data_IF_500337764358
#
_entry.id   IF_500337764358
#
_cell.length_a   1.000
_cell.length_b   1.000
_cell.length_c   1.000
_cell.angle_alpha   90.00
_cell.angle_beta   90.00
_cell.angle_gamma   90.00
#
_symmetry.space_group_name_H-M   'P 1'
#
loop_
_entity.id
_entity.type
_entity.pdbx_description
1 polymer ?
#
# COMPACT_ATOMS: atom_id res chain seq x y z
N UNK A 1 -40.20 28.35 7.04
CA UNK A 1 -38.71 28.10 6.65
C UNK A 1 -38.07 27.54 7.88
N UNK A 2 -37.39 26.20 8.13
CA UNK A 2 -36.67 25.80 9.05
C UNK A 2 -35.36 25.81 8.20
N UNK A 3 -34.56 26.13 9.35
CA UNK A 3 -33.56 26.84 9.29
C UNK A 3 -32.68 24.96 9.40
N UNK A 4 -31.91 24.73 8.34
CA UNK A 4 -30.88 23.53 8.10
C UNK A 4 -29.52 23.17 8.69
N UNK A 5 -29.17 23.03 10.15
CA UNK A 5 -28.31 23.01 10.40
C UNK A 5 -27.84 21.60 10.62
N UNK A 6 -27.21 21.22 9.12
CA UNK A 6 -26.82 19.99 9.29
C UNK A 6 -25.43 19.66 10.90
N UNK A 7 -26.22 19.04 11.52
CA UNK A 7 -25.51 18.42 12.49
C UNK A 7 -24.09 18.22 12.65
N UNK A 8 -22.80 19.13 13.26
CA UNK A 8 -21.59 18.74 13.50
C UNK A 8 -21.93 17.44 13.64
N UNK A 9 -20.80 16.15 13.25
CA UNK A 9 -20.14 15.09 13.68
C UNK A 9 -20.54 14.69 15.27
N UNK A 10 -20.78 13.76 15.77
CA UNK A 10 -20.63 14.23 17.15
C UNK A 10 -19.39 13.12 17.16
N UNK A 11 -18.19 13.75 18.09
CA UNK A 11 -16.66 13.61 18.23
C UNK A 11 -16.83 12.08 18.48
N UNK A 12 -16.49 11.15 17.92
CA UNK A 12 -16.72 9.99 19.06
C UNK A 12 -15.33 9.69 20.80
N UNK A 13 -16.65 10.03 21.77
CA UNK A 13 -15.45 10.34 22.76
C UNK A 13 -15.32 8.83 23.59
N UNK A 14 -15.60 8.23 22.77
CA UNK A 14 -15.15 6.56 23.20
C UNK A 14 -13.72 6.48 23.83
N UNK A 15 -13.39 6.31 24.70
CA UNK A 15 -12.38 6.19 25.29
C UNK A 15 -11.43 5.14 24.83
N UNK A 16 -10.42 5.21 24.15
CA UNK A 16 -9.55 4.34 23.59
C UNK A 16 -9.31 2.80 24.39
N UNK A 17 -10.46 1.62 23.69
CA UNK A 17 -10.06 0.39 24.30
C UNK A 17 -8.99 0.35 24.87
N UNK A 18 -8.56 -0.04 26.55
CA UNK A 18 -7.41 -0.25 27.00
C UNK A 18 -6.84 -1.38 26.15
N UNK A 19 -6.06 -1.37 25.46
CA UNK A 19 -5.15 -2.96 25.18
C UNK A 19 -5.05 -2.67 23.35
N UNK A 20 -3.29 -1.98 22.85
CA UNK A 20 -3.10 -1.99 22.49
C UNK A 20 -3.02 -3.67 21.33
N UNK A 21 -4.03 -4.04 20.44
CA UNK A 21 -3.87 -5.40 20.43
C UNK A 21 -2.72 -6.46 19.13
N UNK A 22 -1.65 -6.66 19.70
CA UNK A 22 -0.12 -7.03 19.46
C UNK A 22 -0.75 -7.85 17.97
N UNK A 23 0.14 -7.12 16.96
CA UNK A 23 0.42 -7.57 16.19
C UNK A 23 -0.65 -6.79 14.91
N UNK A 24 -1.24 -5.66 15.54
CA UNK A 24 -2.29 -5.06 14.65
C UNK A 24 -2.09 -3.34 14.64
N UNK A 25 -1.83 -2.74 13.09
CA UNK A 25 -1.89 -1.65 13.46
C UNK A 25 -2.82 -0.73 13.67
N UNK A 26 -4.65 -0.90 13.81
CA UNK A 26 -5.96 -0.33 14.18
C UNK A 26 -5.73 -0.81 15.50
N UNK A 27 -6.43 -0.17 16.49
CA UNK A 27 -7.03 -0.13 17.97
C UNK A 27 -8.27 -0.95 17.83
N UNK A 28 -9.29 -0.51 16.55
CA UNK A 28 -10.60 -0.51 17.08
C UNK A 28 -10.74 -0.45 15.34
N UNK A 29 -12.16 -0.85 15.45
CA UNK A 29 -13.10 -0.33 14.51
C UNK A 29 -14.03 1.07 14.61
N UNK A 30 -13.69 1.88 13.72
CA UNK A 30 -14.49 3.09 13.42
C UNK A 30 -15.50 2.87 12.89
N UNK A 31 -16.92 2.90 12.95
CA UNK A 31 -17.62 3.35 12.56
C UNK A 31 -17.48 3.46 10.98
N UNK A 32 -18.64 2.95 9.99
CA UNK A 32 -18.41 3.05 8.50
C UNK A 32 -19.09 4.37 8.40
N UNK A 33 -18.74 5.06 7.25
CA UNK A 33 -19.65 6.33 6.43
C UNK A 33 -21.16 6.08 6.27
N UNK A 34 -21.30 4.51 6.23
CA UNK A 34 -22.40 4.52 5.60
C UNK A 34 -23.24 3.52 6.09
N UNK A 35 -23.00 3.54 6.95
CA UNK A 35 -23.97 2.90 8.36
C UNK A 35 -24.90 3.66 9.17
N UNK A 36 -25.92 4.07 9.62
CA UNK A 36 -27.15 4.98 9.83
C UNK A 36 -26.69 4.81 11.69
N UNK A 37 -26.11 3.45 12.25
CA UNK A 37 -26.41 2.71 13.81
C UNK A 37 -24.42 3.25 13.74
N UNK A 38 -24.52 3.75 15.12
CA UNK A 38 -23.17 3.62 15.86
C UNK A 38 -23.29 2.29 16.91
N UNK A 39 -21.97 1.80 16.74
CA UNK A 39 -21.73 0.37 17.80
C UNK A 39 -21.04 1.52 18.94
N UNK A 40 -21.71 1.79 19.79
CA UNK A 40 -20.49 1.99 20.86
C UNK A 40 -20.16 1.03 22.08
N UNK A 41 -19.21 0.63 22.25
CA UNK A 41 -19.24 -0.53 23.70
C UNK A 41 -19.62 -0.04 24.57
N UNK A 42 -20.37 -0.57 25.41
CA UNK A 42 -21.63 -0.57 26.56
C UNK A 42 -21.03 -1.08 27.33
N UNK A 43 -20.78 -0.44 29.06
CA UNK A 43 -20.34 -1.07 30.06
C UNK A 43 -21.52 -1.11 30.79
N UNK A 44 -21.69 -2.16 31.39
CA UNK A 44 -23.38 -2.24 31.90
C UNK A 44 -22.81 -1.85 33.69
N UNK A 45 -22.19 -1.46 33.92
CA UNK A 45 -21.62 -1.06 35.14
C UNK A 45 -20.79 -1.65 36.21
N UNK A 46 -20.39 -3.22 35.50
CA UNK A 46 -19.61 -4.43 36.08
C UNK A 46 -18.46 -4.19 36.29
N UNK A 47 -18.06 -2.96 35.50
CA UNK A 47 -16.39 -3.24 35.27
C UNK A 47 -15.59 -3.99 34.41
N UNK A 48 -16.37 -4.57 33.91
CA UNK A 48 -15.54 -6.41 33.26
C UNK A 48 -15.01 -6.35 31.71
N UNK A 49 -15.57 -5.25 31.00
CA UNK A 49 -15.17 -5.00 29.50
C UNK A 49 -13.77 -4.91 29.66
N UNK A 50 -12.80 -4.26 30.45
CA UNK A 50 -11.36 -4.31 30.37
C UNK A 50 -10.60 -5.76 30.38
N UNK A 51 -11.59 -5.94 31.37
CA UNK A 51 -10.84 -7.76 31.83
C UNK A 51 -11.30 -8.51 30.44
N UNK A 52 -12.57 -8.40 29.70
CA UNK A 52 -13.85 -9.28 28.65
C UNK A 52 -12.25 -8.86 27.55
N UNK A 53 -11.69 -7.42 27.54
CA UNK A 53 -11.04 -7.37 25.70
C UNK A 53 -9.55 -7.98 26.15
N UNK A 54 -9.12 -8.06 27.38
CA UNK A 54 -7.76 -8.56 27.77
C UNK A 54 -7.88 -9.97 27.37
N UNK A 55 -9.09 -10.93 27.82
CA UNK A 55 -8.91 -11.94 27.16
C UNK A 55 -9.03 -12.70 25.96
N UNK A 56 -9.80 -11.78 25.27
CA UNK A 56 -10.52 -11.75 23.66
C UNK A 56 -8.78 -12.37 22.85
N UNK A 57 -9.08 -13.48 22.39
CA UNK A 57 -8.07 -14.66 21.33
C UNK A 57 -7.73 -13.39 20.47
N UNK A 58 -6.29 -13.51 20.22
CA UNK A 58 -5.89 -12.94 18.41
C UNK A 58 -6.59 -12.88 17.55
N UNK A 59 -6.50 -11.64 17.22
CA UNK A 59 -7.67 -11.54 15.94
C UNK A 59 -6.93 -12.22 15.02
N UNK A 60 -8.10 -13.36 14.19
CA UNK A 60 -7.50 -14.08 13.11
C UNK A 60 -7.58 -13.71 12.02
N UNK A 61 -6.85 -13.74 10.40
CA UNK A 61 -7.07 -13.39 9.24
C UNK A 61 -8.70 -14.30 8.85
N UNK A 62 -9.52 -13.76 8.43
CA UNK A 62 -10.67 -14.12 7.63
C UNK A 62 -10.49 -14.04 6.25
N UNK A 63 -10.78 -14.92 5.22
CA UNK A 63 -10.85 -14.83 3.92
C UNK A 63 -12.23 -14.88 3.03
N UNK A 64 -12.56 -14.34 2.09
CA UNK A 64 -13.95 -14.21 1.70
C UNK A 64 -13.58 -14.21 0.08
N UNK A 65 -13.82 -14.81 -0.81
CA UNK A 65 -13.57 -15.09 -2.26
C UNK A 65 -14.72 -13.77 -2.65
N UNK A 66 -13.96 -13.03 -3.35
CA UNK A 66 -13.97 -11.96 -4.29
C UNK A 66 -15.35 -12.68 -5.94
N UNK A 67 -16.21 -11.88 -5.77
CA UNK A 67 -16.82 -12.24 -7.07
C UNK A 67 -16.86 -11.39 -8.27
N UNK A 68 -15.39 -10.51 -8.47
CA UNK A 68 -14.94 -9.79 -9.55
C UNK A 68 -14.95 -10.47 -10.99
N UNK A 69 -15.40 -10.05 -11.91
CA UNK A 69 -15.26 -9.90 -13.45
C UNK A 69 -14.05 -9.59 -14.45
N UNK A 70 -13.27 -8.60 -13.48
CA UNK A 70 -12.23 -7.93 -14.25
C UNK A 70 -11.23 -7.94 -13.31
N UNK A 71 -9.66 -7.89 -13.55
CA UNK A 71 -8.79 -8.07 -13.15
C UNK A 71 -7.89 -6.81 -12.88
N UNK A 72 -8.00 -6.09 -14.14
CA UNK A 72 -7.82 -4.52 -14.01
C UNK A 72 -8.44 -3.76 -13.56
N UNK A 73 -7.80 -3.19 -12.85
CA UNK A 73 -8.85 -1.31 -12.66
C UNK A 73 -7.97 -0.43 -12.68
N UNK A 74 -8.88 0.61 -13.78
CA UNK A 74 -8.59 1.94 -14.23
C UNK A 74 -8.20 2.64 -13.74
N UNK A 75 -7.54 3.71 -13.91
CA UNK A 75 -7.62 5.14 -12.93
C UNK A 75 -6.96 6.44 -13.91
N UNK A 76 -7.49 7.54 -13.89
CA UNK A 76 -7.01 8.67 -14.46
C UNK A 76 -6.58 10.10 -13.99
N UNK A 77 -6.10 9.46 -13.13
CA UNK A 77 -4.89 10.45 -11.84
C UNK A 77 -3.54 10.45 -13.10
N UNK A 78 -3.94 12.07 -13.02
CA UNK A 78 -2.97 12.75 -13.60
C UNK A 78 -1.13 12.99 -12.75
N UNK A 79 -2.07 12.86 -11.36
CA UNK A 79 -0.29 12.41 -10.67
C UNK A 79 0.24 10.71 -10.46
N UNK A 80 -0.52 9.95 -10.99
CA UNK A 80 0.05 8.51 -11.10
C UNK A 80 0.52 8.38 -12.47
N UNK A 81 1.90 7.19 -12.39
CA UNK A 81 2.56 7.42 -13.67
C UNK A 81 1.67 6.24 -14.26
N UNK A 82 0.93 5.41 -13.94
CA UNK A 82 0.05 4.29 -14.37
C UNK A 82 -1.49 4.84 -14.95
N UNK A 83 -2.13 4.19 -15.78
CA UNK A 83 -3.03 4.07 -16.00
C UNK A 83 -3.93 2.59 -15.60
N UNK A 84 -3.37 1.80 -15.33
CA UNK A 84 -4.07 0.56 -14.83
C UNK A 84 -3.58 0.13 -13.55
N UNK A 85 -4.00 -1.03 -12.97
CA UNK A 85 -3.04 -1.80 -12.05
C UNK A 85 -4.21 -3.17 -11.69
N UNK A 86 -3.01 -3.93 -10.99
CA UNK A 86 -3.42 -5.09 -10.63
C UNK A 86 -3.66 -5.14 -9.16
N UNK A 87 -4.96 -5.60 -8.39
CA UNK A 87 -4.93 -5.96 -6.86
C UNK A 87 -5.49 -7.12 -6.43
N UNK A 88 -4.98 -8.50 -6.31
CA UNK A 88 -5.21 -9.39 -5.88
C UNK A 88 -6.33 -9.86 -4.72
N UNK A 89 -6.53 -8.79 -3.85
CA UNK A 89 -6.87 -8.73 -2.54
C UNK A 89 -7.58 -7.37 -2.63
N UNK A 90 -8.47 -7.22 -1.38
CA UNK A 90 -8.86 -5.99 -0.76
C UNK A 90 -8.73 -6.18 0.54
N UNK A 91 -8.16 -4.96 1.19
CA UNK A 91 -7.71 -5.01 2.82
C UNK A 91 -5.96 -5.75 2.43
N UNK A 92 -5.40 -5.73 3.98
CA UNK A 92 -4.20 -5.85 3.89
C UNK A 92 -3.61 -6.36 5.26
N UNK A 93 -2.77 -7.30 5.24
CA UNK A 93 -2.43 -7.65 6.69
C UNK A 93 -1.13 -7.16 7.46
N UNK A 94 -0.59 -6.45 6.73
CA UNK A 94 0.28 -5.40 6.94
C UNK A 94 -0.03 -4.86 8.20
N UNK A 95 -1.12 -4.11 8.03
CA UNK A 95 -1.80 -3.08 9.20
C UNK A 95 -1.12 -1.99 9.66
N UNK A 96 -0.42 -1.71 8.07
CA UNK A 96 -0.10 -0.08 8.33
C UNK A 96 -1.08 1.31 9.17
N UNK A 97 -0.83 1.45 9.72
CA UNK A 97 -1.80 2.85 10.64
C UNK A 97 -2.63 4.07 9.82
N UNK A 98 -1.32 4.59 8.89
CA UNK A 98 -1.72 5.16 8.05
C UNK A 98 -2.30 4.84 6.19
N UNK A 99 -2.38 3.55 6.06
CA UNK A 99 -2.84 3.28 4.68
C UNK A 99 -3.99 3.81 4.26
N UNK A 100 -3.46 4.54 3.05
CA UNK A 100 -4.76 5.25 2.48
C UNK A 100 -5.43 4.34 1.56
N UNK A 101 -5.35 3.09 1.80
CA UNK A 101 -6.52 2.41 1.18
C UNK A 101 -7.95 1.91 2.32
N UNK A 102 -7.15 1.94 3.31
CA UNK A 102 -8.29 1.61 4.19
C UNK A 102 -9.97 2.32 4.55
N UNK A 103 -9.91 3.58 3.88
CA UNK A 103 -11.35 3.59 3.33
C UNK A 103 -11.92 3.16 2.02
N UNK A 104 -11.32 2.57 1.53
CA UNK A 104 -12.04 1.13 0.29
C UNK A 104 -12.50 0.43 1.00
N UNK A 105 -12.48 -0.32 2.06
CA UNK A 105 -12.81 -1.03 2.95
C UNK A 105 -14.79 -1.02 3.33
N UNK A 106 -14.86 0.28 3.48
CA UNK A 106 -16.38 1.28 3.94
C UNK A 106 -17.28 0.37 2.90
N UNK A 107 -16.95 0.42 1.10
CA UNK A 107 -17.72 -0.30 0.03
C UNK A 107 -18.26 -1.47 0.79
N UNK A 108 -17.36 -2.02 1.21
CA UNK A 108 -17.41 -3.63 1.62
C UNK A 108 -18.70 -3.70 2.99
N UNK A 109 -18.86 -2.76 3.01
CA UNK A 109 -20.01 -2.87 4.45
C UNK A 109 -18.38 -3.28 5.27
N UNK A 110 -17.24 -2.61 5.82
CA UNK A 110 -16.74 -3.28 6.21
C UNK A 110 -16.02 -1.96 7.11
N UNK A 111 -15.40 -2.02 7.92
CA UNK A 111 -14.44 -1.16 9.01
C UNK A 111 -13.51 -0.88 8.08
N UNK A 112 -12.80 0.27 7.69
CA UNK A 112 -10.62 0.51 7.78
C UNK A 112 -10.45 0.20 8.69
N UNK A 113 -10.73 -0.23 10.03
CA UNK A 113 -9.68 -0.51 11.33
C UNK A 113 -9.89 -1.87 10.94
N UNK A 114 -9.95 -2.34 11.71
CA UNK A 114 -9.56 -3.93 12.11
C UNK A 114 -10.16 -4.77 11.13
N UNK A 115 -11.23 -4.23 10.27
CA UNK A 115 -11.94 -4.85 9.80
C UNK A 115 -10.72 -5.04 8.20
N UNK A 116 -9.86 -3.88 8.07
CA UNK A 116 -9.48 -3.83 7.04
C UNK A 116 -8.00 -4.97 6.90
N UNK A 117 -7.52 -5.25 8.04
CA UNK A 117 -6.48 -6.03 8.39
C UNK A 117 -6.73 -7.47 8.85
N UNK A 118 -8.02 -7.43 8.66
CA UNK A 118 -8.78 -8.77 9.89
C UNK A 118 -9.51 -9.80 8.54
N UNK A 119 -10.42 -9.04 7.60
CA UNK A 119 -11.27 -9.21 6.98
C UNK A 119 -10.90 -8.97 5.26
N UNK A 120 -9.94 -10.00 4.93
CA UNK A 120 -9.63 -9.50 3.34
C UNK A 120 -10.19 -10.50 2.36
N UNK A 121 -10.42 -9.75 1.24
CA UNK A 121 -11.35 -10.18 -0.23
C UNK A 121 -9.89 -10.98 -0.82
N UNK A 122 -9.99 -12.11 -1.42
CA UNK A 122 -9.08 -12.43 -2.46
C UNK A 122 -9.89 -13.09 -3.46
N UNK A 123 -8.99 -12.63 -4.88
CA UNK A 123 -9.57 -12.84 -5.96
C UNK A 123 -8.77 -13.87 -6.38
N UNK A 124 -9.63 -15.41 -6.45
CA UNK A 124 -8.88 -16.57 -6.89
C UNK A 124 -8.82 -16.80 -8.35
N UNK A 125 -9.63 -16.17 -8.92
CA UNK A 125 -9.63 -16.66 -10.75
C UNK A 125 -8.92 -15.12 -11.57
N UNK A 126 -7.93 -14.52 -10.33
CA UNK A 126 -7.51 -13.05 -11.12
C UNK A 126 -6.51 -13.03 -12.29
N UNK A 127 -5.66 -14.42 -12.08
CA UNK A 127 -4.46 -14.87 -13.37
C UNK A 127 -5.45 -15.09 -14.69
N UNK A 128 -6.39 -16.28 -14.42
CA UNK A 128 -7.45 -16.34 -15.65
C UNK A 128 -8.28 -15.07 -16.63
N UNK A 129 -8.99 -14.43 -15.28
CA UNK A 129 -9.63 -13.03 -15.66
C UNK A 129 -8.58 -12.06 -16.33
N UNK A 130 -7.25 -11.92 -15.88
CA UNK A 130 -6.35 -11.03 -16.65
C UNK A 130 -5.59 -11.34 -17.80
N UNK A 131 -5.66 -13.09 -18.27
CA UNK A 131 -5.50 -13.71 -19.04
C UNK A 131 -6.43 -13.14 -20.54
N UNK A 132 -7.64 -13.47 -20.14
CA UNK A 132 -8.96 -13.60 -20.73
C UNK A 132 -8.66 -11.45 -21.23
N UNK A 133 -8.52 -11.17 -20.62
CA UNK A 133 -8.63 -9.45 -20.78
C UNK A 133 -7.68 -8.82 -21.61
N UNK A 134 -6.24 -9.35 -21.65
CA UNK A 134 -5.65 -9.44 -22.09
C UNK A 134 -5.22 -10.33 -23.78
N UNK A 135 -5.94 -11.15 -24.00
CA UNK A 135 -6.57 -11.51 -25.31
C UNK A 135 -7.68 -11.18 -25.98
N UNK A 136 -8.76 -10.20 -25.86
CA UNK A 136 -9.57 -9.38 -26.32
C UNK A 136 -8.50 -8.63 -27.69
N UNK A 137 -9.56 -8.52 -28.62
CA UNK A 137 -8.98 -8.14 -29.80
C UNK A 137 -9.07 -6.41 -28.73
N UNK A 138 -7.60 -5.65 -29.75
CA UNK A 138 -7.49 -3.96 -29.80
C UNK A 138 -7.13 -3.87 -27.95
N UNK A 139 -6.65 -4.96 -26.83
CA UNK A 139 -5.60 -4.47 -25.86
C UNK A 139 -4.66 -4.13 -26.43
N UNK A 140 -4.19 -2.83 -25.68
CA UNK A 140 -3.21 -2.17 -25.92
C UNK A 140 -2.21 -2.14 -24.98
N UNK A 141 -1.16 -2.66 -24.47
CA UNK A 141 -0.20 -3.09 -23.21
C UNK A 141 0.19 -1.74 -23.52
N UNK A 142 -0.06 -1.79 -21.66
CA UNK A 142 0.83 -0.65 -20.86
C UNK A 142 1.52 -1.29 -19.61
N UNK A 143 2.07 -0.07 -18.78
CA UNK A 143 2.57 -0.81 -17.71
C UNK A 143 1.77 -1.11 -16.64
N UNK A 144 1.40 -2.42 -15.62
CA UNK A 144 0.16 -2.78 -14.73
C UNK A 144 0.78 -2.02 -14.01
N UNK A 145 0.33 -1.33 -12.89
CA UNK A 145 1.03 -1.15 -11.16
C UNK A 145 0.49 -2.69 -10.63
N UNK A 146 1.11 -3.37 -9.89
CA UNK A 146 1.27 -4.17 -8.75
C UNK A 146 1.07 -3.82 -7.41
N UNK A 147 0.38 -3.36 -6.71
CA UNK A 147 0.42 -3.32 -5.43
C UNK A 147 0.29 -1.63 -4.97
N UNK A 148 -0.96 -1.58 -5.89
CA UNK A 148 -1.12 0.45 -6.05
C UNK A 148 -2.14 0.26 -4.79
N UNK A 149 -3.00 -0.57 -4.27
CA UNK A 149 -4.16 -0.31 -2.86
C UNK A 149 -3.66 -1.49 -2.01
N UNK A 150 -3.82 -2.77 -2.46
CA UNK A 150 -3.12 -3.85 -1.01
C UNK A 150 -1.32 -4.00 -1.50
N UNK A 151 -0.96 -4.36 -0.81
CA UNK A 151 0.24 -5.55 -0.75
C UNK A 151 0.30 -6.61 -1.41
N UNK A 152 0.81 -6.66 -2.61
CA UNK A 152 0.58 -7.97 -3.61
C UNK A 152 1.65 -9.13 -2.58
N UNK A 153 2.32 -8.61 -1.54
CA UNK A 153 2.97 -10.06 -0.64
C UNK A 153 2.88 -9.53 0.78
N UNK A 154 1.42 -9.33 0.96
CA UNK A 154 1.31 -9.19 2.37
C UNK A 154 1.26 -10.67 2.94
N UNK A 155 0.88 -11.01 4.33
CA UNK A 155 1.24 -12.77 4.43
C UNK A 155 0.61 -13.72 3.90
N UNK A 156 -0.93 -13.35 3.76
CA UNK A 156 -1.73 -14.33 3.21
C UNK A 156 -1.08 -14.92 1.67
N UNK A 157 -0.31 -13.85 0.96
CA UNK A 157 -0.14 -14.65 -0.06
C UNK A 157 0.96 -15.29 -0.33
N UNK A 158 1.64 -15.62 0.82
CA UNK A 158 2.40 -17.20 0.65
C UNK A 158 1.62 -18.45 0.93
N UNK A 159 0.40 -18.43 1.22
CA UNK A 159 -0.32 -19.61 0.87
C UNK A 159 -1.57 -19.49 -0.47
N UNK A 160 -1.75 -18.10 -0.43
CA UNK A 160 -2.54 -18.21 -1.88
C UNK A 160 -1.78 -17.89 -2.90
N UNK A 161 -0.91 -17.68 -2.92
CA UNK A 161 0.37 -17.49 -4.48
C UNK A 161 -0.55 -16.69 -5.57
N UNK A 162 -1.69 -15.58 -5.65
CA UNK A 162 -2.08 -14.90 -6.37
C UNK A 162 -1.35 -14.12 -6.67
N UNK A 163 -0.38 -13.61 -6.42
CA UNK A 163 0.53 -12.29 -7.03
C UNK A 163 1.47 -13.33 -7.91
N UNK A 164 1.94 -14.24 -7.40
CA UNK A 164 2.76 -15.52 -8.77
C UNK A 164 1.85 -15.84 -9.72
N UNK A 165 1.02 -16.23 -9.93
CA UNK A 165 0.11 -16.92 -10.41
C UNK A 165 -0.52 -15.53 -11.66
N UNK A 166 -0.48 -14.38 -10.98
CA UNK A 166 -0.23 -13.08 -12.30
C UNK A 166 0.96 -13.09 -12.84
N UNK A 167 1.96 -12.81 -12.31
CA UNK A 167 3.49 -12.77 -13.03
C UNK A 167 3.35 -13.88 -13.88
N UNK A 168 3.28 -14.86 -13.75
CA UNK A 168 3.69 -15.82 -14.78
C UNK A 168 2.85 -15.77 -15.75
N UNK A 169 1.38 -15.11 -15.61
CA UNK A 169 0.64 -14.36 -16.86
C UNK A 169 1.30 -13.47 -17.53
N UNK A 170 1.67 -12.37 -16.86
CA UNK A 170 2.58 -11.41 -17.34
C UNK A 170 3.79 -12.22 -18.24
N UNK A 171 3.89 -13.03 -17.47
CA UNK A 171 5.67 -13.32 -18.22
C UNK A 171 5.62 -14.14 -19.49
N UNK A 172 4.63 -14.45 -20.05
CA UNK A 172 3.97 -15.28 -20.85
C UNK A 172 3.44 -14.44 -21.99
N UNK A 173 2.89 -13.15 -21.49
CA UNK A 173 2.49 -12.87 -22.49
C UNK A 173 3.47 -11.12 -22.71
N UNK A 174 4.90 -11.42 -21.97
CA UNK A 174 5.83 -10.49 -22.11
C UNK A 174 5.04 -8.94 -22.10
N UNK A 175 4.25 -9.07 -20.98
CA UNK A 175 3.24 -7.95 -20.58
C UNK A 175 4.32 -6.84 -19.67
N UNK A 176 4.91 -5.74 -19.39
CA UNK A 176 5.24 -4.52 -18.60
C UNK A 176 4.79 -4.51 -17.34
N UNK A 177 5.20 -4.42 -16.05
CA UNK A 177 4.71 -4.82 -14.70
C UNK A 177 5.68 -3.78 -14.35
N UNK A 178 4.87 -3.12 -12.78
CA UNK A 178 5.95 -2.31 -11.76
C UNK A 178 4.85 -3.03 -10.71
N UNK A 179 6.00 -3.56 -9.81
CA UNK A 179 5.57 -3.84 -8.34
C UNK A 179 6.08 -2.85 -7.32
N UNK A 180 5.30 -2.51 -6.55
CA UNK A 180 5.45 -1.68 -5.36
C UNK A 180 5.09 -2.66 -3.95
N UNK A 181 6.00 -2.82 -3.08
CA UNK A 181 5.91 -3.67 -1.74
C UNK A 181 6.75 -3.32 -0.71
N UNK A 182 5.98 -3.15 0.70
CA UNK A 182 6.78 -3.69 2.23
C UNK A 182 7.26 -4.73 2.42
N UNK A 183 6.91 -5.79 1.29
CA UNK A 183 7.44 -7.00 2.02
C UNK A 183 8.60 -7.94 1.62
N UNK A 184 9.60 -8.70 2.35
CA UNK A 184 10.44 -9.36 1.53
C UNK A 184 9.92 -10.57 0.90
N UNK A 185 8.84 -10.82 0.75
CA UNK A 185 8.01 -11.85 0.04
C UNK A 185 8.48 -11.95 -1.29
N UNK A 186 8.50 -10.96 -1.97
CA UNK A 186 9.06 -10.12 -3.27
C UNK A 186 9.66 -11.53 -3.52
N UNK A 187 10.95 -11.70 -2.83
CA UNK A 187 12.19 -12.88 -3.18
C UNK A 187 11.66 -13.86 -3.97
N UNK A 188 10.41 -14.78 -3.29
CA UNK A 188 10.03 -16.26 -3.39
C UNK A 188 9.71 -16.22 -5.13
N UNK A 189 9.21 -14.87 -5.96
CA UNK A 189 9.19 -14.65 -7.15
C UNK A 189 10.58 -14.44 -8.01
N UNK A 190 11.41 -14.17 -7.60
CA UNK A 190 12.93 -13.92 -8.27
C UNK A 190 13.33 -14.65 -9.68
N UNK A 191 13.01 -15.64 -9.68
CA UNK A 191 12.63 -16.75 -10.93
C UNK A 191 11.74 -15.97 -11.89
N UNK A 192 10.54 -15.66 -11.62
CA UNK A 192 10.16 -15.00 -12.77
C UNK A 192 10.55 -13.94 -12.72
N UNK A 193 10.94 -13.09 -11.90
CA UNK A 193 11.06 -11.38 -11.97
C UNK A 193 12.56 -11.20 -13.04
N UNK A 194 13.22 -11.99 -12.82
CA UNK A 194 15.28 -12.35 -13.29
C UNK A 194 14.56 -12.30 -14.91
N UNK A 195 13.88 -13.38 -15.22
CA UNK A 195 13.43 -13.54 -16.75
C UNK A 195 12.77 -12.26 -17.29
N UNK A 196 11.29 -11.38 -16.77
CA UNK A 196 11.15 -10.24 -17.07
C UNK A 196 12.01 -9.40 -17.40
N UNK A 197 12.72 -9.15 -16.37
CA UNK A 197 13.98 -8.19 -16.15
C UNK A 197 14.52 -8.27 -17.52
N UNK A 198 15.19 -9.27 -17.37
CA UNK A 198 16.58 -9.63 -18.80
C UNK A 198 15.54 -9.03 -20.36
N UNK A 199 14.33 -8.81 -20.46
CA UNK A 199 13.34 -8.31 -21.49
C UNK A 199 12.58 -6.60 -21.22
N UNK A 200 13.02 -6.18 -19.63
CA UNK A 200 12.49 -4.92 -19.66
C UNK A 200 11.49 -4.80 -19.51
N UNK A 201 10.70 -5.67 -18.83
CA UNK A 201 9.27 -5.92 -18.74
C UNK A 201 9.12 -5.72 -16.91
N UNK A 202 9.94 -5.66 -16.26
CA UNK A 202 9.46 -5.13 -14.67
C UNK A 202 10.53 -4.25 -14.13
N UNK A 203 10.64 -4.13 -13.07
CA UNK A 203 11.08 -3.54 -12.11
C UNK A 203 10.16 -3.54 -10.47
N UNK A 204 10.87 -3.41 -9.62
CA UNK A 204 10.36 -3.68 -7.92
C UNK A 204 10.93 -2.35 -7.15
N UNK A 205 9.57 -1.95 -6.36
CA UNK A 205 9.95 -0.83 -5.66
C UNK A 205 9.44 -1.18 -4.53
N UNK A 206 10.66 -1.28 -3.07
CA UNK A 206 10.60 -1.50 -2.02
C UNK A 206 10.30 -0.52 -1.31
N UNK A 207 8.84 0.08 0.16
CA UNK A 207 8.83 1.32 0.45
C UNK A 207 9.45 0.85 1.55
N UNK A 208 10.51 1.78 2.02
CA UNK A 208 10.90 1.88 3.20
C UNK A 208 10.94 3.40 4.09
N UNK A 209 10.12 3.20 4.94
CA UNK A 209 9.53 4.44 5.56
C UNK A 209 10.33 4.78 6.79
N UNK A 210 11.17 3.95 7.52
CA UNK A 210 12.11 4.14 8.72
C UNK A 210 12.75 3.14 8.77
N UNK A 211 13.99 3.43 8.76
CA UNK A 211 15.33 2.64 9.46
C UNK A 211 15.24 2.25 11.11
N UNK A 212 14.59 3.04 11.76
CA UNK A 212 13.98 2.44 13.38
C UNK A 212 12.81 1.55 13.25
N UNK A 213 13.50 0.34 13.91
CA UNK A 213 12.51 -0.85 14.26
C UNK A 213 11.88 -0.95 15.11
N UNK A 214 11.81 0.04 15.95
CA UNK A 214 10.64 -0.13 16.60
C UNK A 214 9.69 1.13 16.52
N UNK A 215 9.81 1.68 15.77
CA UNK A 215 8.96 3.04 14.88
C UNK A 215 8.41 2.39 13.59
N UNK A 216 8.91 1.27 12.73
CA UNK A 216 8.46 0.38 12.17
C UNK A 216 7.71 -0.78 12.60
N UNK A 217 7.68 -1.04 13.39
CA UNK A 217 7.06 -2.31 14.34
C UNK A 217 5.70 -1.90 14.91
N UNK A 218 5.63 -0.42 15.62
CA UNK A 218 4.21 0.60 15.78
C UNK A 218 3.59 0.84 14.17
N UNK A 219 4.30 1.44 13.12
CA UNK A 219 3.42 1.83 11.86
C UNK A 219 2.94 0.95 11.47
N UNK A 220 4.00 -0.31 11.18
CA UNK A 220 3.64 -1.28 10.16
C UNK A 220 4.18 -2.66 10.53
N UNK A 221 2.86 -3.28 11.21
CA UNK A 221 3.23 -4.11 12.78
C UNK A 221 3.44 -5.68 11.93
N UNK A 222 3.17 -5.68 10.77
CA UNK A 222 3.25 -7.39 10.33
C UNK A 222 4.12 -7.34 8.49
N UNK A 223 3.95 -6.28 8.30
CA UNK A 223 5.07 -5.82 7.44
C UNK A 223 6.68 -5.97 7.45
N UNK A 224 7.78 -6.68 6.66
CA UNK A 224 8.83 -7.12 6.91
C UNK A 224 9.14 -5.96 7.59
N UNK A 225 10.44 -5.97 8.74
CA UNK A 225 11.50 -5.49 9.78
C UNK A 225 12.36 -4.65 8.40
N UNK A 226 12.77 -3.64 8.59
CA UNK A 226 13.28 -2.39 7.70
C UNK A 226 14.67 -2.89 7.28
N UNK A 227 15.65 -3.83 7.88
CA UNK A 227 16.29 -4.52 7.31
C UNK A 227 16.61 -5.88 6.68
N UNK A 228 15.05 -6.16 6.76
CA UNK A 228 14.74 -7.19 6.07
C UNK A 228 14.14 -6.80 4.25
N UNK A 229 13.92 -5.76 4.34
CA UNK A 229 13.66 -4.77 2.72
C UNK A 229 14.70 -4.32 2.50
N UNK A 230 15.97 -3.75 2.70
CA UNK A 230 17.65 -3.56 2.59
C UNK A 230 17.68 -4.60 2.12
N UNK A 231 17.80 -6.04 2.77
CA UNK A 231 18.20 -7.45 2.19
C UNK A 231 17.55 -7.52 0.73
N UNK A 232 16.00 -7.05 1.18
CA UNK A 232 15.35 -7.56 0.18
C UNK A 232 15.95 -6.57 -1.79
N UNK A 233 16.60 -5.51 -1.03
CA UNK A 233 16.50 -4.48 -2.36
C UNK A 233 18.12 -5.48 -2.93
N UNK A 234 18.77 -5.78 -1.97
CA UNK A 234 19.83 -6.10 -3.13
C UNK A 234 20.00 -7.47 -3.28
N UNK A 235 19.72 -8.47 -2.87
CA UNK A 235 19.03 -10.00 -3.26
C UNK A 235 18.25 -9.70 -4.48
N UNK A 236 17.83 -8.88 -4.80
CA UNK A 236 17.10 -8.24 -6.29
C UNK A 236 18.11 -8.07 -7.09
N UNK A 237 18.63 -6.78 -6.82
CA UNK A 237 19.87 -6.32 -7.58
C UNK A 237 21.16 -7.30 -7.87
N UNK A 238 21.19 -8.02 -7.25
CA UNK A 238 22.01 -8.91 -7.06
C UNK A 238 21.72 -9.92 -8.46
N UNK A 239 19.87 -10.08 -8.65
CA UNK A 239 20.06 -10.73 -9.57
C UNK A 239 19.66 -10.23 -10.84
N UNK A 240 20.06 -9.05 -10.76
CA UNK A 240 20.11 -8.12 -11.97
C UNK A 240 18.68 -7.40 -12.75
N UNK A 241 17.60 -7.53 -11.37
CA UNK A 241 16.01 -7.10 -11.37
C UNK A 241 16.12 -5.27 -10.91
N UNK A 242 15.64 -4.99 -11.47
CA UNK A 242 16.16 -3.04 -11.85
C UNK A 242 15.12 -2.64 -10.51
N UNK A 243 15.40 -2.34 -9.45
CA UNK A 243 14.92 -1.91 -8.13
C UNK A 243 14.81 -0.56 -7.69
N UNK A 244 14.31 -0.04 -6.95
CA UNK A 244 13.84 1.10 -6.78
C UNK A 244 13.30 1.36 -5.41
N UNK A 245 13.53 2.26 -4.51
CA UNK A 245 12.95 3.07 -3.43
C UNK A 245 11.79 4.26 -2.91
N UNK A 246 10.57 3.74 -2.28
CA UNK A 246 9.82 4.56 -1.92
C UNK A 246 10.29 5.02 -0.53
N UNK A 247 10.33 6.37 -0.06
CA UNK A 247 10.67 6.54 0.94
C UNK A 247 9.26 7.21 1.50
N UNK A 248 8.53 6.20 1.69
CA UNK A 248 6.85 6.63 1.78
C UNK A 248 6.13 5.90 3.17
N UNK A 249 5.12 6.51 3.90
CA UNK A 249 5.08 7.85 3.72
C UNK A 249 6.59 8.53 4.68
N UNK A 250 6.24 9.68 4.58
CA UNK A 250 7.40 10.76 5.16
C UNK A 250 6.27 11.21 6.05
N UNK A 251 6.43 11.47 7.37
CA UNK A 251 5.95 12.24 8.15
C UNK A 251 6.61 13.40 9.29
N UNK A 252 6.64 14.46 8.65
CA UNK A 252 7.00 15.79 9.35
C UNK A 252 6.37 15.58 10.94
N UNK A 253 8.06 15.89 11.28
CA UNK A 253 8.24 16.02 12.46
C UNK A 253 8.46 14.40 13.59
N UNK A 254 8.42 13.45 12.46
CA UNK A 254 8.10 12.18 12.85
C UNK A 254 9.62 10.99 12.41
N UNK A 255 9.52 10.60 10.97
CA UNK A 255 11.05 10.26 10.39
C UNK A 255 11.12 10.92 9.07
N UNK A 256 10.72 11.64 8.67
CA UNK A 256 11.27 12.71 7.67
C UNK A 256 12.46 13.30 8.02
N UNK A 257 13.01 13.20 9.18
CA UNK A 257 14.51 13.26 9.84
C UNK A 257 15.70 12.15 9.29
N UNK A 258 14.89 11.20 9.03
CA UNK A 258 15.38 9.77 8.73
C UNK A 258 16.01 9.96 7.15
N UNK A 259 15.29 10.62 6.60
CA UNK A 259 14.96 11.10 4.69
C UNK A 259 16.30 10.48 3.76
N UNK A 260 17.33 11.02 4.00
CA UNK A 260 18.86 10.75 3.49
C UNK A 260 19.46 9.38 4.06
N UNK A 261 19.01 9.01 5.48
CA UNK A 261 19.80 8.00 5.94
C UNK A 261 19.02 6.65 5.15
N UNK A 262 17.93 6.81 4.76
CA UNK A 262 17.08 6.07 4.00
C UNK A 262 17.42 5.63 2.80
N UNK A 263 17.32 7.05 2.02
CA UNK A 263 17.90 6.97 0.64
C UNK A 263 19.68 6.89 0.25
N UNK A 264 19.95 6.61 1.13
CA UNK A 264 21.83 6.25 1.57
C UNK A 264 21.94 4.83 1.38
N UNK A 265 21.00 4.39 2.43
CA UNK A 265 20.92 2.69 3.05
C UNK A 265 20.38 1.94 1.56
N UNK A 266 19.17 2.44 1.17
CA UNK A 266 18.83 1.75 -0.54
C UNK A 266 19.62 2.17 -1.21
N UNK A 267 20.40 2.69 -1.46
CA UNK A 267 21.45 2.78 -2.44
C UNK A 267 22.45 2.13 -2.59
N UNK A 268 22.93 2.02 -1.12
CA UNK A 268 24.05 0.81 -0.47
C UNK A 268 23.55 -0.42 -0.83
N UNK A 269 22.71 -0.71 -0.40
CA UNK A 269 21.62 -2.29 -1.08
C UNK A 269 21.08 -2.21 -2.93
N UNK A 270 21.72 -1.40 -3.55
CA UNK A 270 21.79 -1.39 -5.30
C UNK A 270 20.69 -0.47 -5.44
N UNK A 271 19.35 0.02 -4.85
CA UNK A 271 18.24 0.39 -5.28
C UNK A 271 19.05 1.87 -6.48
N UNK A 272 18.30 1.88 -7.35
CA UNK A 272 18.77 2.46 -8.50
C UNK A 272 17.92 3.89 -8.87
N UNK A 273 16.93 4.09 -8.61
CA UNK A 273 15.93 4.52 -8.65
C UNK A 273 15.12 5.45 -6.86
N UNK A 274 15.03 6.29 -6.86
CA UNK A 274 14.01 7.04 -5.64
C UNK A 274 13.08 7.69 -5.30
N UNK A 275 12.02 7.36 -4.75
CA UNK A 275 10.76 8.38 -4.51
C UNK A 275 10.53 8.94 -3.08
N UNK A 276 9.69 9.74 -2.94
CA UNK A 276 9.34 9.96 -1.57
C UNK A 276 7.59 10.34 -1.79
N UNK A 277 6.72 9.79 -0.81
CA UNK A 277 5.74 10.88 -0.61
C UNK A 277 5.02 10.84 0.95
N UNK A 278 4.62 12.41 0.76
CA UNK A 278 4.52 12.51 2.23
C UNK A 278 2.99 12.37 2.92
N UNK A 279 2.70 11.73 4.32
CA UNK A 279 1.62 11.36 4.27
C UNK A 279 0.33 11.60 4.26
N UNK A 280 -0.47 10.84 3.75
CA UNK A 280 -1.89 11.56 3.11
C UNK A 280 -2.61 10.19 4.44
N UNK A 281 -3.58 11.09 4.63
CA UNK A 281 -5.19 10.76 5.25
C UNK A 281 -6.43 11.38 5.47
N UNK A 282 -6.43 10.40 3.80
CA UNK A 282 -7.68 10.43 3.72
C UNK A 282 -8.86 10.08 4.31
N UNK A 283 -10.33 10.60 4.87
CA UNK A 283 -11.43 10.13 5.49
C UNK A 283 -11.08 9.57 6.67
N UNK A 284 -11.45 8.43 6.95
CA UNK A 284 -11.78 7.85 8.47
C UNK A 284 -9.85 7.68 8.81
N UNK A 285 -9.07 7.91 7.68
CA UNK A 285 -7.62 7.07 8.67
C UNK A 285 -6.92 8.66 9.22
N UNK A 286 -7.83 10.11 9.12
CA UNK A 286 -7.11 10.66 9.61
C UNK A 286 -7.04 10.68 10.67
N UNK A 287 -8.53 10.37 11.65
CA UNK A 287 -8.89 10.30 13.09
C UNK A 287 -8.18 8.88 13.77
N UNK A 288 -7.54 7.68 13.25
CA UNK A 288 -7.13 6.18 12.99
C UNK A 288 -5.56 7.58 13.59
N UNK A 289 -5.23 7.91 12.64
CA UNK A 289 -3.75 8.17 12.69
C UNK A 289 -3.32 9.22 14.21
N UNK A 290 -4.48 10.09 14.15
CA UNK A 290 -4.51 11.26 15.13
C UNK A 290 -4.54 10.18 16.54
N UNK A 291 -5.38 9.27 16.57
CA UNK A 291 -5.52 8.03 18.17
C UNK A 291 -4.50 7.71 17.80
N UNK A 292 -3.65 7.16 17.10
CA UNK A 292 -2.51 6.06 17.31
C UNK A 292 -1.42 6.84 17.63
N UNK A 293 -1.19 8.12 17.47
CA UNK A 293 0.06 9.34 17.45
C UNK A 293 -0.28 9.48 18.86
N UNK A 294 -1.73 9.73 19.75
CA UNK A 294 -1.66 10.94 20.64
C UNK A 294 -1.57 9.04 21.83
N UNK A 295 -1.63 7.94 21.31
CA UNK A 295 -1.18 6.89 22.03
C UNK A 295 0.30 6.78 22.19
N UNK A 296 0.82 6.45 21.50
CA UNK A 296 2.08 6.57 20.94
C UNK A 296 3.05 7.41 21.12
N UNK A 297 2.86 8.40 21.00
CA UNK A 297 4.12 9.87 21.34
C UNK A 297 2.52 11.14 21.70
N UNK A 298 2.27 10.65 22.74
CA UNK A 298 1.63 12.45 23.50
C UNK A 298 2.20 13.56 23.46
N UNK A 299 3.77 13.36 23.74
CA UNK A 299 4.28 14.61 23.69
C UNK A 299 4.81 15.77 22.42
N UNK A 300 4.65 14.49 21.90
CA UNK A 300 5.51 15.22 20.12
C UNK A 300 3.63 15.03 19.43
N UNK A 301 2.61 14.89 19.65
CA UNK A 301 1.66 14.37 18.99
C UNK A 301 0.59 16.02 18.40
N UNK A 302 0.71 16.87 19.22
CA UNK A 302 0.42 17.87 18.77
C UNK A 302 1.15 18.80 17.85
N UNK A 303 2.33 18.97 17.84
CA UNK A 303 3.53 18.96 17.19
C UNK A 303 3.11 18.46 15.93
N UNK A 304 3.32 17.05 15.44
CA UNK A 304 3.63 16.23 14.47
C UNK A 304 2.12 16.74 13.78
N UNK A 305 1.00 16.55 14.40
CA UNK A 305 -0.15 17.22 13.83
C UNK A 305 -0.38 18.40 13.14
N UNK A 306 0.53 19.42 13.87
CA UNK A 306 0.63 21.07 13.44
C UNK A 306 1.64 20.74 11.84
N UNK A 307 2.64 20.39 12.04
CA UNK A 307 3.20 20.10 11.04
C UNK A 307 2.98 19.37 9.44
N UNK A 308 2.04 17.76 9.90
CA UNK A 308 1.10 17.81 9.26
C UNK A 308 0.35 18.80 8.44
N UNK A 309 -0.85 19.47 9.40
CA UNK A 309 -1.92 20.36 8.85
C UNK A 309 -0.32 21.61 7.80
N UNK A 310 0.29 21.79 8.41
CA UNK A 310 1.03 23.22 7.83
C UNK A 310 1.34 22.71 5.62
N UNK A 311 1.81 21.38 5.75
CA UNK A 311 1.89 20.84 4.80
C UNK A 311 0.93 20.49 3.89
N UNK A 312 -0.50 20.90 4.33
CA UNK A 312 -1.67 20.59 3.74
C UNK A 312 -2.64 21.74 3.50
N UNK A 313 -1.93 22.92 3.75
CA UNK A 313 -2.88 24.05 3.59
C UNK A 313 -4.02 24.43 5.05
N UNK A 314 -3.31 24.02 6.29
CA UNK A 314 -4.15 23.98 7.38
C UNK A 314 -5.19 22.94 7.40
N UNK A 315 -5.24 21.99 6.45
CA UNK A 315 -6.11 20.97 7.04
C UNK A 315 -5.07 19.44 6.94
N UNK A 316 -5.93 18.35 7.51
CA UNK A 316 -5.28 16.84 7.67
C UNK A 316 -5.21 16.61 6.37
N UNK A 317 -5.69 16.91 5.24
CA UNK A 317 -5.61 15.95 4.27
C UNK A 317 -6.10 17.25 3.09
N UNK A 318 -5.35 16.86 1.74
CA UNK A 318 -5.48 17.98 0.58
C UNK A 318 -5.76 16.48 -0.51
N UNK A 319 -6.33 16.50 -0.89
CA UNK A 319 -6.83 15.51 -2.26
C UNK A 319 -6.21 15.92 -3.63
N UNK A 320 -6.36 17.42 -3.97
CA UNK A 320 -5.96 17.86 -5.12
C UNK A 320 -4.70 17.16 -5.59
N UNK A 321 -4.62 17.02 -7.10
CA UNK A 321 -3.61 16.12 -7.88
C UNK A 321 -2.70 17.34 -7.89
N UNK A 322 -1.67 16.38 -7.94
CA UNK A 322 -0.11 17.07 -7.82
C UNK A 322 0.02 17.78 -6.30
N UNK A 323 -0.74 17.90 -5.86
CA UNK A 323 -0.72 18.36 -4.16
C UNK A 323 -0.51 17.11 -3.42
N UNK A 324 -1.54 16.42 -2.93
CA UNK A 324 -1.95 15.12 -2.30
C UNK A 324 -0.74 13.92 -1.72
N UNK A 325 0.35 14.31 -2.75
CA UNK A 325 1.82 13.30 -2.61
C UNK A 325 2.59 14.44 -2.05
N UNK A 326 3.34 15.45 -2.64
CA UNK A 326 4.16 15.96 -2.30
C UNK A 326 3.55 17.27 -1.33
N UNK A 327 2.56 17.63 -0.60
CA UNK A 327 2.19 18.57 0.21
C UNK A 327 2.64 20.00 -0.67
N UNK A 328 2.25 20.99 0.24
CA UNK A 328 2.66 22.66 -0.36
C UNK A 328 2.99 23.34 1.01
N UNK A 329 3.81 24.46 0.91
CA UNK A 329 4.39 25.25 2.17
C UNK A 329 5.80 25.44 2.33
N UNK A 330 6.53 26.33 3.34
CA UNK A 330 7.90 25.72 3.38
C UNK A 330 9.10 24.05 3.99
N UNK A 331 7.94 23.84 4.62
CA UNK A 331 8.24 22.44 4.97
C UNK A 331 8.18 21.45 4.30
N UNK A 332 7.65 21.34 3.38
CA UNK A 332 6.93 20.06 2.27
C UNK A 332 8.56 21.16 1.22
N UNK A 333 8.84 22.02 1.29
CA UNK A 333 9.44 22.19 0.53
C UNK A 333 10.98 22.30 0.56
N UNK A 334 11.06 22.37 1.76
CA UNK A 334 12.68 21.91 2.43
C UNK A 334 12.45 20.44 1.92
N UNK A 335 11.36 19.87 2.45
CA UNK A 335 11.66 17.99 2.48
C UNK A 335 11.69 17.84 1.38
N UNK A 336 11.33 18.80 -0.09
CA UNK A 336 11.76 18.31 -1.49
C UNK A 336 13.33 18.53 -1.93
N UNK A 337 13.67 19.56 -1.06
CA UNK A 337 15.20 20.50 -1.71
C UNK A 337 16.39 19.02 -1.06
N UNK A 338 15.89 18.88 0.45
CA UNK A 338 16.38 17.52 0.91
C UNK A 338 16.91 16.27 -0.32
N UNK A 339 15.20 16.07 -0.53
CA UNK A 339 15.00 14.77 -1.23
C UNK A 339 16.07 14.97 -2.81
N UNK A 340 15.87 16.19 -3.15
CA UNK A 340 17.07 16.60 -4.49
C UNK A 340 18.09 16.68 -4.02
N UNK A 341 18.77 17.09 -3.49
CA UNK A 341 20.13 17.06 -2.63
C UNK A 341 20.39 15.64 -2.29
N UNK A 342 20.25 14.90 -2.05
CA UNK A 342 20.46 13.40 -1.12
C UNK A 342 20.18 12.37 -2.58
N UNK A 343 19.39 12.34 -3.67
CA UNK A 343 19.50 12.11 -5.02
C UNK A 343 20.77 12.59 -5.59
N UNK A 344 21.35 13.74 -5.78
CA UNK A 344 22.71 14.00 -6.32
C UNK A 344 23.61 13.86 -5.22
N UNK A 345 23.69 13.46 -4.26
CA UNK A 345 24.85 13.14 -3.36
C UNK A 345 25.14 11.52 -3.31
N UNK A 346 23.91 11.03 -3.60
CA UNK A 346 24.07 9.31 -3.47
C UNK A 346 24.28 8.88 -5.13
N UNK A 347 24.00 9.79 -6.30
CA UNK A 347 23.85 9.48 -7.55
C UNK A 347 22.94 8.36 -8.03
N UNK A 348 21.65 9.15 -7.39
CA UNK A 348 20.15 7.95 -7.85
C UNK A 348 20.56 8.83 -9.59
N UNK A 349 19.88 8.12 -10.64
CA UNK A 349 19.77 8.26 -12.32
C UNK A 349 18.49 8.77 -12.37
N UNK A 350 17.34 8.59 -11.96
CA UNK A 350 16.29 9.25 -12.01
C UNK A 350 15.33 9.03 -10.97
N UNK A 351 14.31 10.10 -10.88
CA UNK A 351 13.20 10.11 -9.71
C UNK A 351 11.92 9.56 -10.14
N UNK A 352 11.45 9.29 -9.31
CA UNK A 352 9.51 8.64 -9.50
C UNK A 352 8.75 9.93 -9.79
N UNK A 353 8.11 9.91 -10.74
CA UNK A 353 6.64 10.71 -10.60
C UNK A 353 5.13 10.34 -9.61
N UNK A 354 5.19 10.57 -8.63
CA UNK A 354 3.86 10.02 -8.20
C UNK A 354 4.21 9.20 -7.30
N UNK A 355 3.02 8.70 -6.42
CA UNK A 355 2.99 7.36 -5.24
C UNK A 355 2.63 6.19 -6.61
N UNK A 356 3.48 5.13 -6.74
CA UNK A 356 2.99 4.02 -7.68
C UNK A 356 3.36 4.34 -9.48
N UNK A 357 3.87 5.46 -9.42
CA UNK A 357 4.75 5.46 -11.09
C UNK A 357 6.05 5.34 -10.86
N UNK A 358 6.87 4.04 -10.89
CA UNK A 358 7.88 3.62 -11.48
C UNK A 358 8.38 4.25 -12.40
N UNK A 359 9.12 5.48 -12.61
CA UNK A 359 9.76 6.29 -13.09
C UNK A 359 9.44 6.33 -14.98
N UNK A 360 10.01 7.48 -15.62
CA UNK A 360 10.43 8.09 -16.62
C UNK A 360 10.73 6.86 -17.98
N UNK A 361 11.31 5.48 -17.23
CA UNK A 361 12.05 4.83 -18.07
C UNK A 361 11.04 3.68 -18.61
N UNK A 362 10.70 3.30 -19.44
CA UNK A 362 9.45 2.90 -20.36
C UNK A 362 9.78 1.85 -20.18
N UNK A 363 9.34 0.62 -19.29
CA UNK A 363 9.00 -0.41 -19.60
C UNK A 363 8.53 -1.13 -20.59
N UNK A 364 9.28 -1.90 -21.33
CA UNK A 364 9.16 -2.52 -23.40
C UNK A 364 7.45 -2.84 -23.25
N UNK A 365 6.81 -2.20 -23.77
CA UNK A 365 5.65 -2.28 -23.90
C UNK A 365 5.48 -3.06 -25.60
N UNK A 366 7.00 -3.22 -26.83
CA UNK A 366 6.51 -3.90 -27.69
C UNK A 366 6.83 -5.43 -28.21
N UNK A 367 7.35 -5.59 -26.64
CA UNK A 367 7.96 -7.08 -26.62
C UNK A 367 6.21 -7.91 -26.10
N UNK A 368 4.98 -7.39 -26.31
CA UNK A 368 3.77 -8.13 -25.67
C UNK A 368 3.31 -8.90 -26.35
N UNK A 369 3.04 -9.74 -26.27
CA UNK A 369 2.60 -10.68 -27.12
C UNK A 369 1.16 -11.83 -26.66
N UNK A 370 0.55 -11.73 -27.55
CA UNK A 370 -1.00 -13.16 -27.55
C UNK A 370 -0.24 -14.49 -27.43
N UNK A 371 0.67 -15.45 -26.51
CA UNK A 371 0.68 -16.39 -26.47
C UNK A 371 -0.93 -17.27 -27.18
N UNK A 372 -0.50 -18.55 -27.97
CA UNK A 372 -1.18 -19.52 -28.30
C UNK A 372 -2.10 -19.92 -27.45
N UNK A 373 -3.70 -20.02 -27.51
CA UNK A 373 -4.42 -20.69 -26.51
C UNK A 373 -3.86 -22.29 -26.98
N UNK A 374 -3.80 -22.49 -25.38
CA UNK A 374 -3.31 -23.81 -24.84
C UNK A 374 -4.81 -24.84 -25.49
N UNK A 375 -4.58 -25.76 -26.81
CA UNK A 375 -5.79 -25.88 -27.44
C UNK A 375 -6.43 -27.05 -26.75
N UNK A 376 -7.60 -27.02 -26.05
CA UNK A 376 -8.48 -27.99 -25.90
C UNK A 376 -7.94 -29.11 -25.89
N UNK A 377 -7.90 -30.06 -25.19
CA UNK A 377 -7.60 -31.68 -25.22
C UNK A 377 -8.18 -32.16 -26.91
N UNK A 378 -7.26 -32.30 -27.53
CA UNK A 378 -8.30 -32.75 -29.29
C UNK A 378 -8.78 -34.20 -28.90
N UNK A 379 -10.61 -33.82 -28.85
CA UNK A 379 -10.89 -34.96 -28.94
C UNK A 379 -10.89 -36.14 -29.42
N UNK A 380 -10.37 -37.60 -29.10
CA UNK A 380 -9.23 -38.31 -30.20
C UNK A 380 -10.49 -38.58 -30.34
N UNK A 381 -10.97 -38.53 -31.87
CA UNK A 381 -12.09 -39.13 -32.71
C UNK A 381 -11.75 -40.71 -32.61
N UNK A 382 -12.79 -41.25 -31.91
CA UNK A 382 -13.14 -42.67 -31.45
C UNK A 382 -14.07 -42.88 -33.07
N UNK A 383 -12.80 -42.88 -33.66
CA UNK A 383 -13.38 -43.72 -35.46
C UNK A 383 -12.18 -43.48 -36.31
#
# INVERSE_FOLDING_TARGET
MPDGSLGRPLALTGSPLPGVRRGRGASANPAIRYESSVRDPFDDGWNTLPEALAELPPLATTLTRDVTRKALAWNDSPDLGFDRSINPYRGCEHGCIYCYARPTHAWLGLSPGLDFETRLVFKPEIATLLEKEMRRPGYVPKPIALGSNTDPYQPVERRLQLTRAVLEVLDRFNHPVSIVTKSAGVLRDIDILQRMASRNLVHVCLSVTTLDHRLARLMEPRAAAPIRRLAALRALAEAGIPTAVLAAPMIPGLNDAELERILGACREAGASRAGYVLLRLPLEVAEMFETWLRNHYPDRAARILALIRETRGGQSYDSRFGIRQVGTGPYADTLRQRFHLALKRFGYGQTFRGAGGCGDDPLDCSRFTVPPSEAAPQQLSLF
#
